data_IF_043647019159
#
_entry.id   IF_043647019159
#
_cell.length_a   1.000
_cell.length_b   1.000
_cell.length_c   1.000
_cell.angle_alpha   90.00
_cell.angle_beta   90.00
_cell.angle_gamma   90.00
#
_symmetry.space_group_name_H-M   'P 1'
#
loop_
_entity.id
_entity.type
_entity.pdbx_description
1 polymer ?
#
# COMPACT_ATOMS: atom_id res chain seq x y z
N UNK A 1 13.92 -0.73 -11.88
CA UNK A 1 12.68 -1.84 -11.44
C UNK A 1 12.45 -1.85 -9.77
N UNK A 2 11.12 -2.09 -9.31
CA UNK A 2 10.80 -1.75 -7.95
C UNK A 2 11.17 -2.94 -7.53
N UNK A 3 11.11 -4.14 -8.04
CA UNK A 3 11.90 -5.14 -7.80
C UNK A 3 13.19 -4.52 -6.90
N UNK A 4 14.07 -4.04 -7.80
CA UNK A 4 15.45 -3.62 -7.12
C UNK A 4 15.28 -2.47 -6.50
N UNK A 5 14.32 -1.80 -6.02
CA UNK A 5 14.38 -0.76 -5.34
C UNK A 5 14.24 0.73 -5.69
N UNK A 6 13.79 0.56 -7.18
CA UNK A 6 13.47 1.55 -7.79
C UNK A 6 12.36 2.39 -8.12
N UNK A 7 11.47 2.78 -7.52
CA UNK A 7 10.22 3.46 -7.08
C UNK A 7 10.08 4.30 -8.28
N UNK A 8 8.53 4.88 -8.02
CA UNK A 8 8.24 6.21 -8.99
C UNK A 8 8.41 7.29 -8.36
N UNK A 9 9.12 8.07 -9.11
CA UNK A 9 9.28 9.12 -9.00
C UNK A 9 8.36 9.85 -8.70
N UNK A 10 7.45 10.21 -9.08
CA UNK A 10 6.48 10.81 -8.18
C UNK A 10 5.15 10.39 -7.06
N UNK A 11 6.82 10.30 -6.24
CA UNK A 11 5.83 9.20 -4.88
C UNK A 11 4.68 10.44 -4.49
N UNK A 12 4.27 11.73 -4.41
CA UNK A 12 3.52 12.37 -3.81
C UNK A 12 2.40 11.97 -4.04
N UNK A 13 1.87 11.14 -5.65
CA UNK A 13 1.21 11.22 -6.53
C UNK A 13 0.17 9.40 -6.29
N UNK A 14 1.13 8.87 -5.34
CA UNK A 14 1.37 7.53 -4.95
C UNK A 14 -0.01 7.58 -3.66
N UNK A 15 -1.33 6.82 -4.24
CA UNK A 15 -2.16 6.94 -2.77
C UNK A 15 -1.83 6.38 -1.90
N UNK A 16 -1.14 4.82 -2.22
CA UNK A 16 -0.71 3.60 -1.22
C UNK A 16 0.50 4.77 -0.42
N UNK A 17 1.36 5.18 -1.12
CA UNK A 17 2.64 6.07 -0.29
C UNK A 17 1.94 7.12 0.94
N UNK A 18 0.92 7.80 0.17
CA UNK A 18 0.36 8.81 0.72
C UNK A 18 -0.24 8.83 2.19
N UNK A 19 -0.82 7.20 1.83
CA UNK A 19 -1.76 7.00 3.20
C UNK A 19 -0.93 6.11 3.91
N UNK A 20 0.29 5.71 4.10
CA UNK A 20 1.40 5.14 4.41
C UNK A 20 1.84 6.37 5.47
N UNK A 21 2.30 7.90 4.83
CA UNK A 21 2.56 9.07 5.40
C UNK A 21 1.95 9.71 6.13
N UNK A 22 0.56 9.31 5.95
CA UNK A 22 -0.41 10.12 6.92
C UNK A 22 -0.52 9.39 8.12
N UNK A 23 -0.04 8.69 8.30
CA UNK A 23 -0.43 7.15 9.55
C UNK A 23 1.01 7.45 10.26
N UNK A 24 2.20 7.97 9.34
CA UNK A 24 3.48 8.09 10.33
C UNK A 24 3.23 9.47 11.10
N UNK A 25 2.42 10.56 9.87
CA UNK A 25 2.73 11.80 10.74
C UNK A 25 1.58 11.96 11.66
N UNK A 26 0.56 10.84 11.41
CA UNK A 26 -0.41 11.06 12.60
C UNK A 26 0.37 10.32 14.19
N UNK A 27 0.75 9.18 13.80
CA UNK A 27 1.51 8.29 14.72
C UNK A 27 0.45 7.21 15.09
N UNK A 28 -0.85 7.18 14.42
CA UNK A 28 -1.68 6.22 14.84
C UNK A 28 -2.50 5.52 13.22
N UNK A 29 -3.26 4.61 13.59
CA UNK A 29 -3.79 3.56 12.56
C UNK A 29 -4.93 2.84 12.97
N UNK A 30 -6.10 2.76 12.28
CA UNK A 30 -6.96 1.72 12.87
C UNK A 30 -6.34 0.47 13.47
N UNK A 31 -7.01 0.03 14.52
CA UNK A 31 -6.88 -1.34 14.84
C UNK A 31 -7.18 -2.78 14.40
N UNK A 32 -8.07 -2.47 13.05
CA UNK A 32 -9.03 -3.60 12.68
C UNK A 32 -8.04 -4.11 11.48
N UNK A 33 -7.23 -2.56 10.75
CA UNK A 33 -6.33 -3.05 9.34
C UNK A 33 -5.46 -4.10 9.77
N UNK A 34 -5.12 -4.14 10.88
CA UNK A 34 -4.00 -5.43 11.33
C UNK A 34 -4.36 -6.63 10.60
N UNK A 35 -5.88 -7.12 10.53
CA UNK A 35 -6.53 -8.38 10.14
C UNK A 35 -6.37 -8.09 8.68
N UNK A 36 -6.27 -7.19 7.75
CA UNK A 36 -6.41 -6.98 6.86
C UNK A 36 -5.11 -7.08 5.60
N UNK A 37 -5.28 -7.62 4.28
CA UNK A 37 -4.25 -7.61 3.73
C UNK A 37 -4.54 -6.92 2.09
N UNK A 38 -3.63 -6.04 1.84
CA UNK A 38 -3.66 -5.09 0.51
C UNK A 38 -3.05 -6.08 -0.58
N UNK A 39 -3.73 -5.22 -1.92
CA UNK A 39 -3.12 -5.62 -2.92
C UNK A 39 -2.39 -5.06 -3.45
N UNK A 40 -1.01 -5.03 -3.44
CA UNK A 40 0.21 -4.68 -4.38
C UNK A 40 0.54 -5.15 -5.63
N UNK A 41 0.59 -4.82 -6.43
CA UNK A 41 0.96 -5.58 -8.32
C UNK A 41 2.32 -4.33 -8.41
N UNK A 42 3.43 -4.22 -8.32
CA UNK A 42 4.17 -3.80 -8.64
C UNK A 42 4.31 -3.65 -10.42
N UNK A 43 4.66 -2.38 -10.77
CA UNK A 43 4.44 -1.61 -12.20
C UNK A 43 5.20 -2.73 -13.36
N UNK A 44 6.67 -2.87 -12.53
CA UNK A 44 7.40 -4.23 -13.70
C UNK A 44 7.12 -5.11 -14.09
N UNK A 45 6.33 -5.81 -12.59
CA UNK A 45 5.60 -6.86 -12.81
C UNK A 45 4.68 -6.90 -13.90
N UNK A 46 4.04 -6.62 -13.56
CA UNK A 46 2.69 -5.85 -14.95
C UNK A 46 3.24 -5.98 -16.40
N UNK A 47 4.27 -5.40 -16.27
CA UNK A 47 5.12 -5.12 -17.87
C UNK A 47 5.41 -6.50 -17.92
N UNK A 48 6.49 -7.17 -17.06
CA UNK A 48 7.00 -8.56 -17.49
C UNK A 48 5.67 -9.84 -17.88
N UNK A 49 4.72 -9.55 -16.76
CA UNK A 49 3.70 -9.87 -17.30
C UNK A 49 2.65 -9.85 -18.93
N UNK A 50 2.80 -9.05 -19.30
CA UNK A 50 2.19 -8.38 -20.35
C UNK A 50 2.97 -8.81 -21.14
N UNK A 51 4.56 -8.65 -21.60
CA UNK A 51 5.28 -9.59 -22.35
C UNK A 51 5.13 -10.90 -22.21
N UNK A 52 4.78 -11.05 -21.21
CA UNK A 52 4.65 -12.80 -21.35
C UNK A 52 3.40 -13.09 -22.21
N UNK A 53 2.82 -12.34 -21.94
CA UNK A 53 1.17 -12.82 -22.16
C UNK A 53 0.77 -13.35 -24.40
N UNK A 54 2.22 -11.49 -24.55
CA UNK A 54 2.18 -11.17 -25.89
C UNK A 54 2.90 -12.60 -26.64
N UNK A 55 3.92 -13.18 -25.47
CA UNK A 55 4.75 -13.76 -26.35
C UNK A 55 4.01 -15.38 -26.67
N UNK A 56 2.61 -15.59 -26.17
CA UNK A 56 1.78 -17.10 -26.15
C UNK A 56 0.82 -16.38 -26.98
N UNK A 57 0.31 -17.48 -27.69
CA UNK A 57 -0.93 -17.27 -28.04
C UNK A 57 -2.04 -17.51 -27.50
N UNK A 58 -3.35 -16.57 -27.26
CA UNK A 58 -4.24 -16.99 -26.28
C UNK A 58 -5.45 -16.66 -27.05
N UNK A 59 -6.56 -17.69 -26.64
CA UNK A 59 -8.04 -17.27 -27.44
C UNK A 59 -8.71 -16.02 -26.68
N UNK A 60 -8.19 -15.53 -25.32
CA UNK A 60 -8.25 -14.91 -24.24
C UNK A 60 -7.47 -13.55 -25.23
N UNK A 61 -8.68 -12.47 -25.42
CA UNK A 61 -8.57 -11.02 -25.11
C UNK A 61 -8.27 -10.11 -23.90
N UNK A 62 -8.92 -10.40 -23.01
CA UNK A 62 -8.80 -9.96 -21.81
C UNK A 62 -8.64 -10.65 -20.39
N UNK A 63 -7.36 -9.89 -20.02
CA UNK A 63 -6.68 -10.80 -18.54
C UNK A 63 -6.46 -9.63 -17.62
N UNK A 64 -6.80 -9.82 -16.45
CA UNK A 64 -6.95 -8.87 -14.79
C UNK A 64 -5.96 -9.31 -14.23
N UNK A 65 -4.63 -8.25 -14.62
CA UNK A 65 -3.26 -7.93 -13.56
C UNK A 65 -3.72 -8.22 -12.50
N UNK A 66 -3.47 -8.75 -12.00
CA UNK A 66 -3.82 -8.84 -10.19
C UNK A 66 -2.88 -9.81 -9.67
N UNK A 67 -2.00 -9.05 -8.55
CA UNK A 67 -0.54 -10.20 -7.99
C UNK A 67 -2.06 -11.19 -6.42
N UNK A 68 -1.90 -12.06 -6.75
CA UNK A 68 -2.43 -12.90 -5.72
C UNK A 68 -1.75 -12.63 -4.60
N UNK A 69 -0.75 -12.73 -4.04
CA UNK A 69 0.19 -12.98 -2.93
C UNK A 69 -0.12 -11.45 -2.17
N UNK A 70 -1.35 -11.34 -2.15
CA UNK A 70 -1.45 -10.06 -0.56
C UNK A 70 -0.85 -9.33 0.40
N UNK A 71 -0.36 -8.46 0.44
CA UNK A 71 0.92 -7.85 1.90
C UNK A 71 -0.23 -7.49 2.77
N UNK A 72 0.19 -8.60 4.12
CA UNK A 72 -0.88 -8.38 5.34
C UNK A 72 -0.03 -6.91 5.88
N UNK A 73 -1.48 -6.46 6.06
CA UNK A 73 -0.87 -4.80 6.83
C UNK A 73 -0.13 -5.51 8.14
N UNK A 74 -0.48 -6.14 9.21
CA UNK A 74 0.37 -6.69 10.17
C UNK A 74 1.83 -6.59 9.54
N UNK A 75 2.35 -7.39 9.07
CA UNK A 75 3.69 -7.29 8.21
C UNK A 75 4.28 -5.90 7.88
N UNK A 76 3.62 -5.52 7.27
CA UNK A 76 3.69 -4.05 6.71
C UNK A 76 4.08 -3.21 8.44
N UNK A 77 3.52 -3.12 9.15
CA UNK A 77 3.59 -2.39 10.61
C UNK A 77 4.56 -2.95 11.46
N UNK A 78 4.53 -4.83 11.81
CA UNK A 78 5.97 -4.87 12.14
C UNK A 78 7.64 -4.53 11.25
N UNK A 79 6.99 -4.07 10.16
CA UNK A 79 8.75 -3.54 9.44
C UNK A 79 8.94 -2.39 9.65
N UNK A 80 7.84 -1.76 9.69
CA UNK A 80 7.76 0.00 10.15
C UNK A 80 8.60 -0.06 11.49
N UNK A 81 8.15 -0.67 12.44
CA UNK A 81 8.21 -0.64 14.09
C UNK A 81 9.71 -1.52 14.16
N UNK A 82 10.03 -2.64 13.40
CA UNK A 82 11.73 -2.96 13.81
C UNK A 82 12.62 -2.68 13.26
N UNK A 83 12.80 -2.18 11.91
CA UNK A 83 13.77 -1.72 10.61
C UNK A 83 13.92 -0.21 10.81
N UNK A 84 12.65 0.73 10.98
CA UNK A 84 12.60 2.13 11.04
C UNK A 84 12.37 2.87 12.40
N UNK A 85 11.98 1.87 13.64
CA UNK A 85 11.56 2.74 14.43
C UNK A 85 11.01 3.37 15.09
N UNK A 86 9.72 3.46 13.79
CA UNK A 86 8.40 4.31 13.95
C UNK A 86 7.17 3.11 14.52
N UNK A 87 6.52 3.99 15.87
CA UNK A 87 5.69 3.11 16.52
C UNK A 87 4.14 3.54 16.16
N UNK A 88 3.81 2.94 15.43
CA UNK A 88 2.35 3.25 14.93
C UNK A 88 1.38 2.87 16.20
N UNK A 89 0.42 3.59 17.28
CA UNK A 89 -0.41 3.12 18.09
C UNK A 89 -1.90 2.76 16.77
N UNK A 90 -1.62 1.22 17.46
CA UNK A 90 -3.13 0.69 16.57
C UNK A 90 -4.78 1.87 17.54
N UNK A 91 -5.08 2.11 16.83
CA UNK A 91 -6.34 2.63 17.87
C UNK A 91 -7.95 2.24 17.09
N UNK A 92 -9.11 2.08 18.13
CA UNK A 92 -9.68 1.74 17.70
C UNK A 92 -10.72 3.08 16.35
N UNK A 93 -11.77 2.70 15.58
CA UNK A 93 -12.56 3.75 14.81
C UNK A 93 -12.60 4.97 15.79
N UNK A 94 -13.58 4.88 16.50
CA UNK A 94 -13.80 6.01 17.73
C UNK A 94 -12.97 6.99 18.31
N UNK A 95 -11.76 6.58 18.50
CA UNK A 95 -10.13 7.04 19.03
C UNK A 95 -9.48 7.52 17.79
N UNK A 96 -9.58 6.75 16.45
CA UNK A 96 -9.23 7.96 15.51
C UNK A 96 -10.25 8.56 14.99
N UNK A 97 -11.20 8.45 14.96
CA UNK A 97 -12.35 9.66 14.15
C UNK A 97 -12.07 11.09 15.19
N UNK A 98 -11.87 10.44 16.16
CA UNK A 98 -11.64 11.77 17.22
C UNK A 98 -10.44 12.21 16.75
N UNK A 99 -9.28 11.78 16.66
CA UNK A 99 -8.32 12.20 16.67
C UNK A 99 -8.16 13.03 15.22
N UNK A 100 -8.79 12.51 13.97
CA UNK A 100 -8.77 13.31 12.58
C UNK A 100 -9.35 14.42 12.82
N UNK A 101 -10.89 14.44 13.59
CA UNK A 101 -11.39 15.44 13.89
C UNK A 101 -10.77 16.49 14.45
N UNK A 102 -10.21 16.76 15.76
CA UNK A 102 -8.83 17.36 16.08
C UNK A 102 -7.63 17.90 14.87
N UNK A 103 -7.41 17.10 14.63
CA UNK A 103 -6.30 17.82 13.30
C UNK A 103 -6.99 18.13 12.04
N UNK A 104 -8.61 18.02 11.99
CA UNK A 104 -9.14 18.95 10.90
C UNK A 104 -9.45 20.15 11.10
N UNK A 105 -9.73 20.60 12.41
CA UNK A 105 -9.63 21.61 13.06
C UNK A 105 -8.59 22.84 12.70
N UNK A 106 -7.46 22.39 12.50
CA UNK A 106 -6.25 23.32 12.64
C UNK A 106 -5.80 22.87 11.39
N UNK A 107 -5.95 24.08 10.58
CA UNK A 107 -5.46 24.52 8.98
C UNK A 107 -3.78 23.77 8.87
N UNK A 108 -3.23 24.43 10.12
CA UNK A 108 -1.64 24.27 9.51
C UNK A 108 -1.31 22.58 9.82
N UNK A 109 -2.25 21.58 10.51
CA UNK A 109 -1.80 20.33 10.23
C UNK A 109 -3.01 19.49 9.62
N UNK A 110 -3.96 19.72 8.57
CA UNK A 110 -4.80 19.55 7.25
C UNK A 110 -3.58 18.55 6.55
N UNK A 111 -2.66 19.18 6.24
CA UNK A 111 -2.11 18.29 5.23
C UNK A 111 -1.18 17.19 5.95
N UNK A 112 -1.27 16.91 7.04
CA UNK A 112 -1.20 15.58 7.72
C UNK A 112 -2.18 14.24 7.18
N UNK A 113 -3.21 14.64 6.77
CA UNK A 113 -4.06 13.66 6.29
C UNK A 113 -4.40 13.59 5.05
N UNK A 114 -3.77 14.19 4.26
CA UNK A 114 -3.77 14.65 2.81
C UNK A 114 -3.48 13.06 1.83
N UNK A 115 -3.04 11.93 2.47
CA UNK A 115 -3.27 11.18 2.10
C UNK A 115 -4.05 9.68 2.64
N UNK A 116 -5.55 10.55 3.53
CA UNK A 116 -6.30 9.79 3.91
C UNK A 116 -7.87 10.62 3.96
N UNK A 117 -7.56 11.88 3.48
CA UNK A 117 -8.87 12.44 3.63
C UNK A 117 -10.12 12.03 2.68
N UNK A 118 -9.86 11.22 1.45
CA UNK A 118 -10.67 10.87 0.63
C UNK A 118 -11.55 9.28 0.88
N UNK A 119 -10.73 8.69 1.98
CA UNK A 119 -11.08 7.56 2.77
C UNK A 119 -11.98 7.47 3.60
N UNK A 120 -12.72 9.07 4.12
CA UNK A 120 -13.39 9.37 5.12
C UNK A 120 -14.57 9.52 5.16
N UNK A 121 -15.52 8.77 6.00
CA UNK A 121 -17.01 9.20 6.01
C UNK A 121 -17.04 10.49 6.11
N UNK A 122 -18.51 10.46 6.15
CA UNK A 122 -19.04 12.00 7.40
C UNK A 122 -19.00 11.95 8.56
N UNK A 123 -18.54 10.93 9.21
CA UNK A 123 -18.45 10.61 10.26
C UNK A 123 -16.80 10.56 11.07
N UNK A 124 -16.17 11.07 9.84
CA UNK A 124 -14.45 10.97 10.10
C UNK A 124 -14.12 9.63 10.17
N UNK A 125 -14.91 8.00 9.58
CA UNK A 125 -14.33 7.24 10.07
C UNK A 125 -13.72 6.73 8.56
N UNK A 126 -12.80 5.89 8.85
CA UNK A 126 -11.78 5.38 7.64
C UNK A 126 -12.74 4.53 6.92
N UNK A 127 -13.14 4.77 6.04
CA UNK A 127 -13.38 3.75 4.88
C UNK A 127 -12.53 2.52 3.94
N UNK A 128 -12.48 1.54 4.65
CA UNK A 128 -11.68 0.49 4.16
C UNK A 128 -11.80 -0.63 3.24
N UNK A 129 -13.16 -1.07 3.50
CA UNK A 129 -13.70 -2.09 3.18
C UNK A 129 -14.04 -1.82 1.25
N UNK A 130 -13.75 -2.34 1.11
CA UNK A 130 -14.09 -2.65 -1.00
C UNK A 130 -15.37 -3.76 -0.86
N UNK A 131 -16.42 -3.36 -1.27
CA UNK A 131 -17.50 -4.44 -1.18
C UNK A 131 -17.28 -5.57 -2.81
N UNK A 132 -16.13 -4.56 -3.75
CA UNK A 132 -16.11 -5.56 -4.84
C UNK A 132 -14.72 -6.63 -4.46
N UNK A 133 -15.29 -7.78 -5.10
CA UNK A 133 -14.33 -8.56 -5.21
C UNK A 133 -13.16 -8.88 -6.86
N UNK A 134 -12.11 -8.84 -6.36
CA UNK A 134 -11.73 -8.64 -7.39
C UNK A 134 -11.57 -10.32 -7.75
N UNK A 135 -12.09 -10.86 -9.12
CA UNK A 135 -11.52 -12.29 -9.60
C UNK A 135 -10.62 -12.40 -11.09
N UNK A 136 -9.01 -12.64 -10.70
CA UNK A 136 -8.37 -13.17 -11.24
C UNK A 136 -8.01 -13.88 -11.93
N UNK A 137 -8.51 -15.20 -11.41
CA UNK A 137 -7.87 -16.85 -11.11
C UNK A 137 -8.04 -17.34 -13.03
N UNK A 138 -8.87 -17.22 -13.49
CA UNK A 138 -8.52 -17.38 -14.91
C UNK A 138 -7.42 -16.91 -15.84
N UNK A 139 -6.90 -15.71 -15.47
CA UNK A 139 -5.68 -15.28 -15.13
C UNK A 139 -4.58 -15.58 -15.07
N UNK A 140 -4.35 -15.75 -13.72
CA UNK A 140 -3.40 -16.60 -12.84
C UNK A 140 -3.22 -17.80 -13.02
N UNK A 141 -3.91 -18.69 -13.53
CA UNK A 141 -3.93 -20.10 -14.36
C UNK A 141 -2.99 -19.89 -15.36
N UNK A 142 -3.43 -18.79 -16.66
CA UNK A 142 -3.26 -18.82 -17.60
C UNK A 142 -1.85 -18.26 -17.39
N UNK A 143 -1.34 -17.18 -16.42
CA UNK A 143 -0.08 -16.95 -16.20
C UNK A 143 0.80 -18.11 -15.85
N UNK A 144 0.26 -18.86 -15.13
CA UNK A 144 1.52 -20.00 -14.32
C UNK A 144 1.16 -21.38 -15.70
N UNK A 145 0.58 -21.44 -16.25
CA UNK A 145 0.76 -22.21 -17.39
C UNK A 145 1.66 -21.79 -18.62
N UNK A 146 1.93 -20.16 -18.89
CA UNK A 146 2.86 -19.59 -19.68
C UNK A 146 4.18 -19.32 -18.89
N UNK A 147 4.54 -20.20 -17.44
CA UNK A 147 5.62 -20.11 -16.69
C UNK A 147 5.53 -18.63 -16.38
N UNK A 148 5.06 -17.59 -15.60
CA UNK A 148 4.65 -16.42 -15.02
C UNK A 148 4.53 -16.78 -13.95
N UNK A 149 4.97 -16.29 -12.79
CA UNK A 149 4.53 -17.01 -11.59
C UNK A 149 4.69 -14.99 -10.94
N UNK A 150 4.15 -14.25 -10.42
CA UNK A 150 3.64 -13.60 -9.18
C UNK A 150 4.80 -12.96 -8.01
N UNK A 151 5.57 -12.74 -8.18
CA UNK A 151 6.05 -12.24 -6.65
C UNK A 151 5.61 -12.31 -5.58
N UNK A 152 5.89 -12.42 -4.18
CA UNK A 152 5.57 -12.12 -2.99
C UNK A 152 5.72 -11.24 -2.68
N UNK A 153 4.98 -9.98 -1.89
CA UNK A 153 5.37 -9.27 -1.61
C UNK A 153 5.87 -9.24 -0.25
N UNK A 154 7.30 -9.02 0.31
CA UNK A 154 7.80 -9.37 1.25
C UNK A 154 8.34 -8.59 2.10
N UNK A 155 8.94 -8.91 3.11
CA UNK A 155 10.14 -7.93 4.39
C UNK A 155 10.63 -6.66 3.50
N UNK A 156 11.26 -7.81 2.38
CA UNK A 156 12.68 -7.27 1.84
C UNK A 156 12.13 -5.90 1.21
N UNK A 157 10.60 -6.36 0.16
CA UNK A 157 10.29 -5.22 -0.48
C UNK A 157 9.97 -4.08 0.36
N UNK A 158 9.33 -4.27 1.46
CA UNK A 158 8.86 -3.14 2.23
C UNK A 158 9.77 -1.99 2.89
N UNK A 159 10.90 -3.43 3.16
CA UNK A 159 12.58 -2.50 3.78
C UNK A 159 12.86 -1.43 2.80
N UNK A 160 12.84 -2.11 1.07
CA UNK A 160 13.45 -1.59 -0.01
C UNK A 160 12.45 0.00 -0.14
N UNK A 161 10.85 -0.18 0.10
CA UNK A 161 10.12 0.75 -0.70
C UNK A 161 10.51 1.91 0.21
N UNK A 162 10.03 1.97 1.99
CA UNK A 162 10.62 2.92 3.43
C UNK A 162 11.88 3.34 2.97
N UNK A 163 13.21 2.70 2.69
CA UNK A 163 14.28 3.01 2.26
C UNK A 163 14.15 3.67 1.23
N UNK A 164 13.62 4.00 0.50
CA UNK A 164 13.11 4.73 -0.80
C UNK A 164 12.59 6.32 -0.34
N UNK A 165 11.70 5.88 0.53
CA UNK A 165 11.22 6.84 0.61
C UNK A 165 12.01 8.41 1.59
N UNK A 166 12.47 7.02 2.54
CA UNK A 166 13.64 8.06 3.74
C UNK A 166 14.58 8.72 2.69
N UNK A 167 15.19 8.33 1.55
CA UNK A 167 15.84 8.70 0.72
C UNK A 167 15.60 9.88 0.27
N UNK A 168 14.40 9.93 -0.50
CA UNK A 168 13.63 11.49 -1.07
C UNK A 168 13.30 12.60 0.15
N UNK A 169 13.40 12.29 1.09
CA UNK A 169 12.59 12.87 2.59
C UNK A 169 11.00 12.83 1.82
N UNK A 170 10.55 11.94 1.65
CA UNK A 170 9.08 11.75 1.46
C UNK A 170 8.38 11.27 3.38
N UNK A 171 9.06 10.86 3.55
CA UNK A 171 8.88 10.88 5.51
C UNK A 171 9.67 11.26 6.12
N UNK A 172 9.44 11.96 7.21
CA UNK A 172 10.73 12.03 8.58
C UNK A 172 10.50 11.22 9.02
N UNK A 173 12.26 10.23 9.31
CA UNK A 173 12.22 9.15 9.60
C UNK A 173 13.06 9.24 11.11
N UNK A 174 14.30 10.70 10.84
CA UNK A 174 15.40 11.42 11.65
C UNK A 174 14.37 11.35 12.70
N UNK A 175 14.78 10.89 14.03
CA UNK A 175 14.47 11.43 15.47
C UNK A 175 15.53 12.71 15.61
N UNK A 176 14.82 13.76 16.28
CA UNK A 176 15.63 14.82 17.03
C UNK A 176 15.82 14.53 17.88
#
# INVERSE_FOLDING_TARGET
>A
RYSDGVFQKNIENNAFANRIKSFIDIGAFPEYALEHEIELTPVDLCADCIIKILEHSSKCNMFHLYNPNLLSVKLLYDVLRKEFDINLVPLSNRLLSYMITGILQDEKNKKILSGIIYDLDNDKNLIYTSKIKLNADFTNAYLNEIGFHWKKIDEDYIVKYMNYFKKIKFINIDKE
#
